data_IF_004814829307
#
_entry.id   IF_004814829307
#
_cell.length_a   1.000
_cell.length_b   1.000
_cell.length_c   1.000
_cell.angle_alpha   90.00
_cell.angle_beta   90.00
_cell.angle_gamma   90.00
#
_symmetry.space_group_name_H-M   'P 1'
#
loop_
_entity.id
_entity.type
_entity.pdbx_description
1 polymer ?
#
# COMPACT_ATOMS: atom_id res chain seq x y z
N UNK A 1 26.42 43.96 32.41
CA UNK A 1 25.48 43.42 31.58
C UNK A 1 25.41 41.87 30.40
N UNK A 2 26.38 42.10 29.64
CA UNK A 2 26.73 40.94 28.89
C UNK A 2 27.07 39.76 29.12
N UNK A 3 27.20 39.09 30.45
CA UNK A 3 27.52 37.61 31.09
C UNK A 3 26.46 37.17 31.09
N UNK A 4 25.36 37.88 31.93
CA UNK A 4 24.28 37.29 32.81
C UNK A 4 23.32 36.59 31.51
N UNK A 5 23.27 37.19 30.08
CA UNK A 5 22.33 36.67 28.95
C UNK A 5 22.97 35.75 28.76
N UNK A 6 24.22 35.52 28.63
CA UNK A 6 25.02 33.96 27.73
C UNK A 6 24.94 33.17 28.54
N UNK A 7 24.75 32.98 30.05
CA UNK A 7 24.38 32.24 30.77
C UNK A 7 23.32 31.38 31.17
N UNK A 8 22.14 32.67 30.59
CA UNK A 8 20.50 32.11 30.70
C UNK A 8 20.09 31.52 29.25
N UNK A 9 20.84 32.15 28.60
CA UNK A 9 20.90 31.33 27.22
C UNK A 9 21.71 29.70 26.89
N UNK A 10 22.15 29.64 27.63
CA UNK A 10 23.12 28.51 27.82
C UNK A 10 22.12 27.42 28.91
N UNK A 11 21.62 27.89 29.74
CA UNK A 11 20.61 27.07 30.30
C UNK A 11 19.63 26.44 29.72
N UNK A 12 19.09 27.48 28.81
CA UNK A 12 17.54 27.22 28.26
C UNK A 12 17.36 26.42 26.38
N UNK A 13 18.91 26.62 26.13
CA UNK A 13 19.67 25.62 25.14
C UNK A 13 20.03 24.21 25.57
N UNK A 14 20.26 24.15 26.57
CA UNK A 14 20.70 22.62 27.43
C UNK A 14 19.61 21.94 27.87
N UNK A 15 18.36 22.76 28.29
CA UNK A 15 17.20 22.29 28.74
C UNK A 15 16.48 22.11 27.35
N UNK A 16 16.31 22.73 26.47
CA UNK A 16 15.63 22.00 24.81
C UNK A 16 16.38 20.84 24.32
N UNK A 17 18.58 21.06 24.37
CA UNK A 17 18.21 19.59 24.02
C UNK A 17 18.40 18.18 24.65
N UNK A 18 18.26 18.84 26.26
CA UNK A 18 17.39 17.41 27.16
C UNK A 18 16.23 16.81 26.51
N UNK A 19 15.09 17.55 26.23
CA UNK A 19 13.90 17.77 25.79
C UNK A 19 13.97 17.10 24.34
N UNK A 20 15.03 16.70 23.58
CA UNK A 20 15.18 16.08 21.83
C UNK A 20 15.06 14.73 22.45
N UNK A 21 14.69 13.86 23.05
CA UNK A 21 14.34 12.90 23.08
C UNK A 21 13.78 12.38 21.61
N UNK A 22 14.72 11.14 21.19
CA UNK A 22 14.70 10.69 19.92
C UNK A 22 13.18 10.68 19.52
N UNK A 23 12.10 11.09 18.54
CA UNK A 23 10.90 10.44 18.04
C UNK A 23 11.66 8.92 17.69
N UNK A 24 11.08 8.64 18.37
CA UNK A 24 11.70 6.78 17.82
C UNK A 24 9.93 6.65 16.89
N UNK A 25 10.60 6.37 15.84
CA UNK A 25 9.06 5.48 15.17
C UNK A 25 9.22 4.54 16.07
N UNK A 26 7.61 4.15 15.24
CA UNK A 26 7.46 2.93 16.01
C UNK A 26 7.75 1.64 15.33
N UNK A 27 9.00 1.44 14.46
CA UNK A 27 9.41 0.74 13.91
C UNK A 27 9.68 -0.82 14.88
N UNK A 28 8.92 -1.86 14.92
CA UNK A 28 9.51 -3.50 15.71
C UNK A 28 10.76 -3.15 16.26
N UNK A 29 11.42 -3.32 17.23
CA UNK A 29 12.68 -3.77 17.84
C UNK A 29 13.15 -5.10 17.27
N UNK A 30 14.86 -5.12 16.69
CA UNK A 30 15.03 -5.96 16.03
C UNK A 30 15.37 -7.39 16.79
N UNK A 31 15.59 -8.67 16.21
CA UNK A 31 15.48 -9.70 16.94
C UNK A 31 16.92 -9.39 18.22
N UNK A 32 17.67 -9.21 17.79
CA UNK A 32 19.22 -8.61 18.32
C UNK A 32 18.73 -8.17 19.52
N UNK A 33 17.78 -6.36 19.38
CA UNK A 33 17.76 -5.46 20.55
C UNK A 33 16.32 -6.54 21.26
N UNK A 34 15.69 -7.91 20.87
CA UNK A 34 14.67 -7.94 21.96
C UNK A 34 15.62 -8.98 22.49
N UNK A 35 16.95 -9.52 22.45
CA UNK A 35 17.51 -10.42 23.49
C UNK A 35 18.23 -9.60 24.14
N UNK A 36 18.60 -8.69 23.90
CA UNK A 36 19.49 -7.69 24.79
C UNK A 36 18.43 -7.23 25.98
N UNK A 37 17.08 -6.56 25.48
CA UNK A 37 16.16 -6.64 26.26
C UNK A 37 15.92 -7.78 27.73
N UNK A 38 15.89 -8.84 26.68
CA UNK A 38 15.88 -10.16 27.70
C UNK A 38 16.91 -10.33 28.61
N UNK A 39 18.14 -10.20 28.36
CA UNK A 39 19.55 -10.03 28.97
C UNK A 39 18.95 -8.97 30.28
N UNK A 40 18.91 -8.10 29.86
CA UNK A 40 18.98 -6.53 30.69
C UNK A 40 17.85 -6.25 31.60
N UNK A 41 16.55 -7.07 31.27
CA UNK A 41 15.10 -7.22 32.28
C UNK A 41 14.29 -6.44 31.59
N UNK A 42 14.73 -5.31 30.76
CA UNK A 42 13.97 -4.35 30.14
C UNK A 42 12.86 -4.50 29.41
N UNK A 43 13.08 -5.75 29.28
CA UNK A 43 11.64 -6.46 27.83
C UNK A 43 10.33 -5.88 28.58
N UNK A 44 10.06 -6.50 29.62
CA UNK A 44 8.46 -6.42 30.10
C UNK A 44 7.77 -5.10 29.99
N UNK A 45 8.82 -4.14 30.79
CA UNK A 45 8.18 -2.56 31.57
C UNK A 45 8.39 -1.77 29.67
N UNK A 46 9.03 -2.03 28.80
CA UNK A 46 8.91 -1.92 27.14
C UNK A 46 7.91 -2.34 26.55
N UNK A 47 7.42 -3.26 26.67
CA UNK A 47 6.45 -3.95 26.41
C UNK A 47 4.96 -3.32 26.84
N UNK A 48 5.32 -3.48 28.70
CA UNK A 48 4.06 -2.16 28.76
C UNK A 48 3.75 -1.19 28.10
N UNK A 49 5.12 -0.23 27.83
CA UNK A 49 4.69 1.12 27.56
C UNK A 49 4.49 1.26 26.20
N UNK A 50 4.65 0.12 25.09
CA UNK A 50 4.25 0.43 23.72
C UNK A 50 2.82 -0.65 23.72
N UNK A 51 2.55 -0.74 24.61
CA UNK A 51 0.95 -1.51 24.56
C UNK A 51 0.27 -0.22 25.23
N UNK A 52 0.71 0.73 26.47
CA UNK A 52 -0.24 1.72 26.41
C UNK A 52 -0.17 2.69 25.64
N UNK A 53 0.99 2.67 25.03
CA UNK A 53 0.56 3.61 23.35
C UNK A 53 -0.72 3.55 22.58
N UNK A 54 -1.21 2.08 22.70
CA UNK A 54 -2.65 1.60 22.08
C UNK A 54 -2.50 1.48 20.61
N UNK A 55 -1.43 1.49 19.90
CA UNK A 55 -1.20 1.83 18.54
C UNK A 55 -1.32 -0.21 18.03
N UNK A 56 -1.28 -1.02 18.60
CA UNK A 56 -1.77 -2.34 18.97
C UNK A 56 -3.23 -2.82 18.28
N UNK A 57 -3.89 -1.48 19.06
CA UNK A 57 -5.28 -1.92 18.67
C UNK A 57 -6.36 -0.93 17.77
N UNK A 58 -7.05 -1.71 17.19
CA UNK A 58 -7.72 -0.98 16.28
C UNK A 58 -9.11 0.11 16.73
N UNK A 59 -8.58 1.16 15.75
CA UNK A 59 -10.31 1.83 16.52
C UNK A 59 -11.52 0.99 16.78
N UNK A 60 -12.27 1.38 17.88
CA UNK A 60 -13.52 0.55 17.70
C UNK A 60 -14.08 0.89 16.66
N UNK A 61 -14.68 1.85 16.06
CA UNK A 61 -15.54 2.25 14.76
C UNK A 61 -14.81 1.29 13.65
N UNK A 62 -13.26 1.04 13.78
CA UNK A 62 -13.26 0.16 12.36
C UNK A 62 -13.01 -1.07 12.73
N UNK A 63 -13.05 -1.96 14.26
CA UNK A 63 -13.34 -3.02 13.87
C UNK A 63 -15.12 -3.41 14.03
N UNK A 64 -15.99 -2.45 14.82
CA UNK A 64 -17.04 -2.45 14.60
C UNK A 64 -17.39 -2.94 12.89
N UNK A 65 -16.50 -1.94 12.07
CA UNK A 65 -17.11 -1.89 10.92
C UNK A 65 -16.79 -3.55 10.15
N UNK A 66 -15.43 -4.26 10.18
CA UNK A 66 -15.68 -5.29 10.03
C UNK A 66 -15.98 -6.24 10.87
N UNK A 67 -16.67 -6.21 12.14
CA UNK A 67 -17.71 -7.13 12.59
C UNK A 67 -19.12 -7.25 11.68
N UNK A 68 -19.36 -6.32 11.31
CA UNK A 68 -20.81 -5.86 10.14
C UNK A 68 -20.65 -6.43 9.12
N UNK A 69 -19.76 -6.07 8.34
CA UNK A 69 -19.13 -6.69 6.82
C UNK A 69 -18.60 -8.01 7.19
N UNK A 70 -19.56 -9.00 7.72
CA UNK A 70 -19.12 -10.60 6.58
C UNK A 70 -19.42 -10.04 5.24
N UNK A 71 -18.38 -9.66 5.16
CA UNK A 71 -18.15 -9.77 3.44
C UNK A 71 -18.51 -11.32 3.53
N UNK A 72 -18.93 -12.16 2.61
CA UNK A 72 -19.08 -13.05 1.75
C UNK A 72 -17.99 -12.98 1.01
N UNK A 73 -16.86 -13.99 0.95
CA UNK A 73 -15.93 -14.19 0.53
C UNK A 73 -16.33 -14.46 -1.27
N UNK A 74 -17.40 -14.25 -1.72
CA UNK A 74 -17.11 -13.84 -3.01
C UNK A 74 -18.11 -12.56 -3.37
N UNK A 75 -17.31 -11.45 -3.20
CA UNK A 75 -17.62 -10.32 -3.55
C UNK A 75 -16.84 -10.05 -4.52
N UNK A 76 -17.31 -8.67 -5.72
CA UNK A 76 -16.40 -8.33 -6.56
C UNK A 76 -15.40 -8.31 -6.32
N UNK A 77 -13.86 -8.75 -6.87
CA UNK A 77 -12.95 -8.12 -6.71
C UNK A 77 -12.15 -9.34 -6.42
N UNK A 78 -10.34 -8.83 -6.71
CA UNK A 78 -9.54 -9.58 -6.84
C UNK A 78 -9.36 -10.42 -5.24
N UNK A 79 -8.82 -11.55 -5.09
CA UNK A 79 -8.58 -12.12 -3.84
C UNK A 79 -7.57 -11.32 -3.43
N UNK A 80 -7.27 -11.51 -1.54
CA UNK A 80 -6.07 -11.25 -1.36
C UNK A 80 -5.15 -11.70 -1.82
N UNK A 81 -4.91 -12.76 -1.87
CA UNK A 81 -3.90 -13.62 -2.10
C UNK A 81 -3.72 -14.70 -3.13
N UNK A 82 -2.82 -15.37 -3.33
CA UNK A 82 -3.29 -16.91 -4.65
C UNK A 82 -2.40 -16.17 -6.02
N UNK A 83 -3.11 -16.73 -6.85
CA UNK A 83 -2.64 -16.11 -8.67
C UNK A 83 -4.03 -16.34 -8.98
N UNK A 84 -4.78 -15.22 -9.22
CA UNK A 84 -6.12 -15.29 -10.08
C UNK A 84 -5.84 -15.41 -10.90
N UNK A 85 -6.72 -15.21 -12.41
CA UNK A 85 -6.67 -15.44 -13.50
C UNK A 85 -7.60 -14.07 -14.03
N UNK A 86 -7.18 -13.06 -14.76
CA UNK A 86 -7.95 -12.04 -15.30
C UNK A 86 -8.20 -11.98 -17.03
N UNK A 87 -9.42 -11.59 -16.96
CA UNK A 87 -9.36 -11.46 -19.07
C UNK A 87 -9.50 -9.96 -18.97
N UNK A 88 -8.29 -9.81 -19.60
CA UNK A 88 -8.45 -7.85 -20.49
C UNK A 88 -8.94 -8.18 -21.82
N UNK A 89 -10.23 -7.28 -21.89
CA UNK A 89 -10.70 -7.57 -23.55
C UNK A 89 -9.80 -5.93 -23.94
N UNK A 90 -9.95 -5.59 -25.28
CA UNK A 90 -9.70 -4.47 -25.63
C UNK A 90 -10.75 -3.99 -26.87
N UNK A 91 -11.57 -2.87 -26.07
CA UNK A 91 -12.30 -2.50 -27.23
C UNK A 91 -12.19 -1.22 -27.88
N UNK A 92 -12.28 -1.74 -29.16
CA UNK A 92 -12.05 -0.32 -30.18
C UNK A 92 -13.66 -0.04 -31.18
N UNK A 93 -13.67 1.11 -31.82
CA UNK A 93 -14.77 1.44 -32.17
C UNK A 93 -14.72 1.72 -33.61
N UNK A 94 -15.45 2.01 -34.41
CA UNK A 94 -15.73 1.95 -35.91
C UNK A 94 -15.10 3.61 -36.30
N UNK A 95 -15.24 4.57 -35.44
CA UNK A 95 -14.46 5.54 -35.65
C UNK A 95 -13.48 6.32 -34.54
N UNK A 96 -12.81 5.22 -34.06
CA UNK A 96 -11.80 4.73 -32.75
C UNK A 96 -11.31 3.85 -32.65
N UNK A 97 -10.19 3.78 -33.71
CA UNK A 97 -9.25 2.47 -34.06
C UNK A 97 -8.64 2.12 -32.81
N UNK A 98 -8.07 0.68 -32.31
CA UNK A 98 -6.88 0.78 -31.48
C UNK A 98 -6.09 0.83 -32.03
N UNK A 99 -4.72 1.34 -31.54
CA UNK A 99 -3.01 1.45 -31.87
C UNK A 99 -2.51 0.92 -31.26
N UNK A 100 -2.51 0.44 -30.00
CA UNK A 100 -1.84 -0.51 -29.07
C UNK A 100 -1.40 -1.76 -29.65
N UNK A 101 -0.39 -1.85 -29.35
CA UNK A 101 -0.10 -3.52 -29.71
C UNK A 101 -0.62 -4.22 -28.22
N UNK A 102 -1.72 -5.31 -28.13
CA UNK A 102 -1.77 -6.29 -27.34
C UNK A 102 -1.08 -6.39 -26.61
N UNK A 103 0.01 -7.23 -27.20
CA UNK A 103 0.90 -8.08 -26.27
C UNK A 103 1.66 -6.74 -25.67
N UNK A 104 2.21 -5.77 -25.72
CA UNK A 104 2.98 -4.87 -24.95
C UNK A 104 1.29 -4.41 -23.51
N UNK A 105 0.17 -4.33 -24.30
CA UNK A 105 -0.65 -4.27 -22.95
C UNK A 105 -0.58 -5.47 -21.86
N UNK A 106 -0.62 -6.96 -22.62
CA UNK A 106 -0.75 -7.77 -21.71
C UNK A 106 1.07 -7.72 -20.85
N UNK A 107 2.16 -7.54 -21.39
CA UNK A 107 2.90 -7.10 -20.75
C UNK A 107 3.15 -5.90 -19.57
N UNK A 108 1.96 -4.95 -19.61
CA UNK A 108 1.95 -3.89 -18.62
C UNK A 108 1.04 -4.86 -17.92
N UNK A 109 -0.19 -5.38 -17.89
CA UNK A 109 -0.86 -6.33 -16.81
C UNK A 109 -0.35 -7.44 -15.95
N UNK A 110 -0.37 -8.03 -16.70
CA UNK A 110 0.44 -9.53 -16.25
C UNK A 110 1.76 -9.80 -16.59
N UNK A 111 2.98 -8.81 -16.97
CA UNK A 111 4.03 -9.69 -17.55
C UNK A 111 5.02 -8.81 -16.29
N UNK A 112 6.59 -8.55 -16.70
CA UNK A 112 7.56 -8.04 -15.78
C UNK A 112 7.13 -6.50 -16.29
N UNK A 113 6.05 -5.93 -17.22
CA UNK A 113 6.39 -4.61 -17.93
C UNK A 113 7.91 -4.05 -18.25
N UNK A 114 8.07 -2.90 -18.11
CA UNK A 114 9.02 -2.00 -18.32
C UNK A 114 10.07 -2.03 -16.68
N UNK A 115 11.25 -2.59 -16.74
CA UNK A 115 12.12 -2.37 -15.63
C UNK A 115 12.40 -0.95 -15.21
N UNK A 116 12.79 -0.19 -16.74
CA UNK A 116 13.00 1.03 -16.03
C UNK A 116 11.82 1.97 -16.07
N UNK A 117 11.07 1.65 -15.88
CA UNK A 117 9.64 2.48 -15.31
C UNK A 117 9.33 2.42 -13.77
N UNK A 118 9.83 1.56 -12.94
CA UNK A 118 9.73 0.87 -11.46
C UNK A 118 9.49 2.49 -10.76
N UNK A 119 8.59 2.53 -10.26
CA UNK A 119 7.82 1.22 -9.76
C UNK A 119 6.26 1.24 -10.37
N UNK A 120 6.39 1.73 -11.58
CA UNK A 120 5.33 1.32 -12.46
C UNK A 120 5.50 0.65 -14.10
N UNK A 121 6.16 -0.62 -13.84
CA UNK A 121 6.24 -1.85 -14.43
C UNK A 121 4.95 -2.38 -15.21
N UNK A 122 4.46 -2.75 -14.43
CA UNK A 122 3.00 -3.56 -14.42
C UNK A 122 2.25 -3.29 -13.56
N UNK A 123 1.02 -3.74 -13.83
CA UNK A 123 -0.28 -4.26 -12.75
C UNK A 123 -0.15 -5.69 -11.77
N UNK A 124 0.27 -6.38 -12.10
CA UNK A 124 1.46 -7.58 -11.33
C UNK A 124 2.42 -7.33 -10.36
N UNK A 125 2.89 -6.62 -10.70
CA UNK A 125 4.64 -6.45 -9.98
C UNK A 125 4.11 -5.02 -9.18
N UNK A 126 2.72 -4.63 -9.33
CA UNK A 126 2.63 -3.36 -8.37
C UNK A 126 1.94 -4.80 -7.35
N UNK A 127 1.09 -5.54 -7.65
CA UNK A 127 0.11 -5.96 -6.61
C UNK A 127 0.56 -7.25 -5.84
N UNK A 128 2.45 -7.68 -6.11
CA UNK A 128 3.21 -8.49 -5.83
C UNK A 128 4.11 -8.16 -5.04
N UNK A 129 4.17 -6.87 -5.06
CA UNK A 129 4.83 -6.04 -4.36
C UNK A 129 4.38 -5.24 -2.91
N UNK A 130 3.09 -4.80 -3.43
CA UNK A 130 2.15 -4.34 -2.29
C UNK A 130 1.56 -5.86 -1.37
N UNK A 131 0.86 -6.47 -1.76
CA UNK A 131 0.75 -7.36 -0.79
C UNK A 131 2.51 -8.58 -0.38
N UNK A 132 3.24 -8.10 -0.42
CA UNK A 132 4.60 -9.10 0.00
C UNK A 132 4.38 -10.46 -0.56
N UNK A 133 4.65 -10.21 -1.97
CA UNK A 133 4.52 -11.45 -2.72
C UNK A 133 3.12 -12.36 -2.19
N UNK A 134 2.26 -12.21 -1.79
CA UNK A 134 1.55 -13.07 -1.54
C UNK A 134 0.19 -13.21 -2.48
N UNK A 135 0.07 -11.72 -3.49
CA UNK A 135 -0.92 -11.96 -4.42
C UNK A 135 -0.54 -11.80 -6.16
N UNK A 136 -0.27 -12.74 -6.90
CA UNK A 136 0.53 -12.51 -8.27
C UNK A 136 -0.51 -12.97 -9.11
N UNK A 137 -1.38 -11.51 -9.77
CA UNK A 137 -2.25 -11.69 -10.54
C UNK A 137 -1.57 -11.80 -11.74
N UNK A 138 -2.63 -12.86 -12.55
CA UNK A 138 -1.75 -13.34 -14.26
C UNK A 138 -3.80 -13.52 -15.21
N UNK A 139 -3.03 -13.83 -16.47
CA UNK A 139 -4.11 -13.13 -16.91
C UNK A 139 -3.77 -13.37 -18.73
N UNK A 140 -5.05 -13.10 -19.61
CA UNK A 140 -4.54 -13.04 -21.15
C UNK A 140 -5.35 -11.82 -21.65
N UNK A 141 -4.84 -11.01 -22.39
CA UNK A 141 -5.23 -9.66 -23.40
C UNK A 141 -5.88 -10.27 -24.25
N UNK A 142 -7.09 -10.11 -24.54
CA UNK A 142 -7.87 -10.57 -26.47
C UNK A 142 -7.30 -9.24 -26.93
N UNK A 143 -7.07 -9.47 -27.78
CA UNK A 143 -6.88 -8.58 -29.32
C UNK A 143 -8.27 -7.52 -29.51
N UNK A 144 -8.02 -6.31 -29.96
CA UNK A 144 -8.81 -5.28 -30.66
C UNK A 144 -9.93 -6.35 -31.18
N UNK A 145 -11.15 -6.18 -30.29
CA UNK A 145 -12.39 -6.18 -31.22
C UNK A 145 -13.07 -4.65 -31.45
N UNK A 146 -13.09 -4.33 -32.54
CA UNK A 146 -13.84 -3.23 -33.19
C UNK A 146 -15.05 -3.36 -33.33
N UNK A 147 -15.98 -2.34 -32.08
CA UNK A 147 -17.60 -2.84 -32.28
C UNK A 147 -18.27 -2.18 -33.55
N UNK A 148 -18.79 -2.47 -34.27
CA UNK A 148 -19.34 -1.79 -36.14
C UNK A 148 -19.97 -0.67 -35.42
N UNK A 149 -20.05 0.06 -34.72
CA UNK A 149 -20.97 1.23 -34.59
C UNK A 149 -19.58 2.40 -34.17
N UNK A 150 -20.17 3.63 -33.88
CA UNK A 150 -19.12 4.61 -33.38
C UNK A 150 -19.02 5.02 -32.14
N UNK A 151 -17.92 5.31 -30.97
CA UNK A 151 -17.80 5.16 -29.81
C UNK A 151 -18.89 6.12 -28.88
N UNK A 152 -19.30 7.20 -29.92
CA UNK A 152 -20.62 7.89 -29.54
C UNK A 152 -21.84 7.39 -29.66
N UNK A 153 -22.08 6.19 -29.99
CA UNK A 153 -23.55 5.44 -29.60
C UNK A 153 -23.29 4.40 -28.85
N UNK A 154 -22.22 4.64 -27.61
CA UNK A 154 -22.22 3.99 -26.18
C UNK A 154 -23.04 4.54 -25.54
N UNK A 155 -24.22 4.35 -24.80
CA UNK A 155 -24.80 5.27 -24.29
C UNK A 155 -23.98 5.41 -22.70
N UNK A 156 -24.33 6.02 -22.29
CA UNK A 156 -23.25 7.16 -20.78
C UNK A 156 -24.27 6.92 -19.74
N UNK A 157 -24.36 6.45 -19.33
CA UNK A 157 -24.66 5.96 -17.40
C UNK A 157 -24.53 6.10 -16.63
N UNK A 158 -24.80 5.98 -15.44
CA UNK A 158 -23.93 5.87 -13.81
C UNK A 158 -25.02 4.44 -13.74
N UNK A 159 -25.74 3.74 -14.51
CA UNK A 159 -26.84 2.55 -13.70
C UNK A 159 -25.13 1.89 -14.09
N UNK A 160 -25.14 1.11 -12.81
CA UNK A 160 -23.93 -0.18 -12.78
C UNK A 160 -23.04 0.11 -12.32
N UNK A 161 -22.06 2.10 -12.03
CA UNK A 161 -21.36 2.23 -11.45
C UNK A 161 -21.42 2.58 -10.08
#
# INVERSE_FOLDING_TARGET
MRSMVRSRAAVLIAAVLACAGAARALEPPTREQVAQYRRDGSLSWRVAAAKDLGNHRMAPQLAARLSSTKVAAGGWGLPAEGTPKVLALLIAFSDYPGWTDPTAVNAKLFGDGDPMAFPYESLRNFYRRASYHLLDIGGNTLGWYTAPYPRSAVEQTTAGR
#
